data_IF_283050761174
#
_entry.id   IF_283050761174
#
_cell.length_a   1.000
_cell.length_b   1.000
_cell.length_c   1.000
_cell.angle_alpha   90.00
_cell.angle_beta   90.00
_cell.angle_gamma   90.00
#
_symmetry.space_group_name_H-M   'P 1'
#
loop_
_entity.id
_entity.type
_entity.pdbx_description
1 polymer ?
#
# COMPACT_ATOMS: atom_id res chain seq x y z
N UNK A 1 15.26 20.16 -0.50
CA UNK A 1 15.68 19.44 -2.29
C UNK A 1 16.81 18.40 -2.10
N UNK A 2 17.44 18.29 -1.48
CA UNK A 2 18.47 17.42 -1.91
C UNK A 2 17.84 16.11 -1.43
N UNK A 3 17.35 16.22 -0.23
CA UNK A 3 16.72 14.69 0.14
C UNK A 3 15.31 14.42 -0.65
N UNK A 4 14.79 15.34 -1.63
CA UNK A 4 13.82 14.64 -2.41
C UNK A 4 14.26 13.92 -3.09
N UNK A 5 15.48 14.18 -4.26
CA UNK A 5 16.18 13.89 -4.99
C UNK A 5 16.67 12.37 -4.92
N UNK A 6 17.03 12.09 -3.55
CA UNK A 6 17.62 11.00 -3.07
C UNK A 6 16.67 9.72 -3.18
N UNK A 7 15.82 9.64 -2.55
CA UNK A 7 14.51 8.70 -2.07
C UNK A 7 13.45 8.55 -3.56
N UNK A 8 13.45 9.58 -4.23
CA UNK A 8 12.98 9.41 -5.79
C UNK A 8 13.77 8.53 -6.05
N UNK A 9 14.52 9.23 -6.48
CA UNK A 9 15.80 8.35 -6.92
C UNK A 9 16.05 6.76 -6.63
N UNK A 10 15.90 6.22 -5.26
CA UNK A 10 15.66 4.93 -4.09
C UNK A 10 14.34 4.21 -5.20
N UNK A 11 13.40 4.51 -5.04
CA UNK A 11 12.50 3.67 -5.42
C UNK A 11 12.29 3.47 -7.15
N UNK A 12 12.70 4.54 -7.93
CA UNK A 12 13.09 4.32 -9.45
C UNK A 12 14.60 3.17 -9.72
N UNK A 13 15.22 3.67 -8.80
CA UNK A 13 16.26 2.38 -8.91
C UNK A 13 16.25 1.22 -9.04
N UNK A 14 15.20 0.86 -7.65
CA UNK A 14 14.47 -0.22 -7.47
C UNK A 14 13.97 -1.17 -8.79
N UNK A 15 12.91 -0.11 -9.10
CA UNK A 15 11.81 -0.61 -10.62
C UNK A 15 13.23 -1.02 -11.35
N UNK A 16 13.79 -0.17 -11.91
CA UNK A 16 15.20 -0.67 -12.83
C UNK A 16 16.51 -1.88 -12.02
N UNK A 17 16.22 -1.77 -11.11
CA UNK A 17 16.75 -3.09 -10.72
C UNK A 17 15.77 -3.64 -10.74
N UNK A 18 14.72 -4.18 -10.50
CA UNK A 18 13.86 -5.66 -10.79
C UNK A 18 13.50 -5.89 -12.44
N UNK A 19 13.38 -4.92 -13.00
CA UNK A 19 13.33 -4.67 -14.57
C UNK A 19 15.06 -5.43 -14.95
N UNK A 20 15.80 -5.15 -14.29
CA UNK A 20 17.11 -5.63 -15.18
C UNK A 20 16.84 -7.50 -14.22
N UNK A 21 16.68 -7.63 -13.46
CA UNK A 21 16.27 -8.79 -12.74
C UNK A 21 15.44 -10.10 -13.34
N UNK A 22 14.61 -9.43 -14.32
CA UNK A 22 14.06 -10.14 -14.94
C UNK A 22 14.64 -11.01 -15.76
N UNK A 23 15.77 -10.53 -16.58
CA UNK A 23 16.06 -11.32 -17.55
C UNK A 23 17.35 -12.60 -17.01
N UNK A 24 17.49 -12.22 -16.18
CA UNK A 24 18.57 -13.13 -15.29
C UNK A 24 17.47 -14.49 -14.73
N UNK A 25 16.28 -13.94 -14.05
CA UNK A 25 15.60 -15.02 -13.42
C UNK A 25 14.59 -15.81 -14.81
N UNK A 26 14.55 -15.17 -15.86
CA UNK A 26 14.49 -15.94 -17.03
C UNK A 26 15.53 -17.38 -17.42
N UNK A 27 16.43 -16.35 -17.79
CA UNK A 27 17.87 -17.42 -17.57
C UNK A 27 17.57 -18.23 -16.87
N UNK A 28 17.55 -18.18 -15.40
CA UNK A 28 17.73 -19.25 -14.47
C UNK A 28 16.34 -20.23 -14.24
N UNK A 29 15.58 -19.79 -15.08
CA UNK A 29 14.01 -20.89 -15.44
C UNK A 29 14.44 -21.81 -15.92
N UNK A 30 15.64 -21.23 -17.41
CA UNK A 30 15.40 -21.74 -18.58
C UNK A 30 16.65 -23.20 -18.36
N UNK A 31 17.60 -22.64 -17.41
CA UNK A 31 18.74 -23.72 -16.98
C UNK A 31 18.52 -24.44 -15.80
N UNK A 32 16.95 -24.16 -15.25
CA UNK A 32 17.00 -25.35 -14.41
C UNK A 32 17.40 -25.33 -12.87
N UNK A 33 17.63 -23.68 -12.79
CA UNK A 33 18.85 -23.43 -11.38
C UNK A 33 17.47 -22.77 -10.91
N UNK A 34 16.61 -23.99 -10.23
CA UNK A 34 16.09 -23.27 -8.75
C UNK A 34 16.48 -22.63 -7.59
N UNK A 35 17.15 -23.27 -7.15
CA UNK A 35 17.65 -22.30 -6.10
C UNK A 35 18.76 -20.82 -6.29
N UNK A 36 19.03 -20.77 -7.63
CA UNK A 36 19.21 -19.64 -7.92
C UNK A 36 17.88 -18.10 -8.49
N UNK A 37 16.82 -18.95 -8.91
CA UNK A 37 16.11 -18.83 -9.31
C UNK A 37 15.42 -17.84 -7.69
N UNK A 38 15.04 -18.67 -7.07
CA UNK A 38 14.78 -18.37 -5.60
C UNK A 38 15.50 -17.06 -4.77
N UNK A 39 16.80 -17.81 -4.83
CA UNK A 39 17.54 -16.40 -3.68
C UNK A 39 17.45 -15.01 -4.87
N UNK A 40 17.86 -15.13 -6.09
CA UNK A 40 17.38 -13.79 -7.02
C UNK A 40 16.13 -13.45 -6.66
N UNK A 41 14.97 -14.35 -6.84
CA UNK A 41 13.81 -13.60 -6.57
C UNK A 41 13.41 -12.77 -5.11
N UNK A 42 13.86 -13.61 -3.98
CA UNK A 42 13.90 -12.70 -3.06
C UNK A 42 14.19 -11.32 -2.86
N UNK A 43 15.48 -10.99 -3.23
CA UNK A 43 15.82 -9.43 -3.33
C UNK A 43 14.87 -8.41 -4.26
N UNK A 44 14.31 -9.06 -5.64
CA UNK A 44 12.77 -8.43 -6.09
C UNK A 44 11.59 -8.05 -5.23
N UNK A 45 11.44 -8.96 -4.63
CA UNK A 45 10.17 -9.11 -3.51
C UNK A 45 9.88 -8.41 -2.67
N UNK A 46 11.09 -7.58 -1.60
CA UNK A 46 10.97 -7.12 -0.27
C UNK A 46 9.69 -5.70 -0.49
N UNK A 47 9.32 -5.10 -1.67
CA UNK A 47 8.33 -3.41 -1.32
C UNK A 47 7.07 -5.04 -2.04
N UNK A 48 6.58 -6.12 -2.71
CA UNK A 48 5.98 -6.91 -2.83
C UNK A 48 5.05 -7.67 -1.65
N UNK A 49 6.37 -7.83 -0.51
CA UNK A 49 5.93 -8.41 0.66
C UNK A 49 5.16 -7.23 1.80
N UNK A 50 5.90 -6.00 1.75
CA UNK A 50 4.89 -5.21 2.35
C UNK A 50 3.93 -4.64 1.76
N UNK A 51 3.42 -4.70 0.43
CA UNK A 51 2.11 -4.28 0.17
C UNK A 51 0.96 -6.01 0.48
N UNK A 52 1.72 -6.94 0.53
CA UNK A 52 1.03 -8.32 1.15
C UNK A 52 0.08 -7.91 2.43
N UNK A 53 1.79 -7.79 2.88
CA UNK A 53 1.26 -7.83 4.42
C UNK A 53 1.10 -6.32 4.60
N UNK A 54 0.28 -5.00 4.34
CA UNK A 54 -0.22 -4.23 4.18
C UNK A 54 -1.75 -4.39 3.90
N UNK A 55 -1.71 -4.98 3.16
CA UNK A 55 -3.44 -5.45 2.88
C UNK A 55 -3.80 -6.50 3.61
N UNK A 56 -3.59 -7.55 4.18
CA UNK A 56 -3.65 -8.27 4.84
C UNK A 56 -4.17 -7.91 6.54
N UNK A 57 -3.25 -6.92 6.85
CA UNK A 57 -3.64 -6.50 7.76
C UNK A 57 -4.37 -5.50 8.10
N UNK A 58 -4.82 -5.07 6.94
CA UNK A 58 -5.82 -4.03 6.74
C UNK A 58 -7.20 -4.77 6.78
N UNK A 59 -7.27 -5.91 6.02
CA UNK A 59 -8.38 -7.05 6.24
C UNK A 59 -8.85 -7.11 7.65
N UNK A 60 -7.45 -7.92 8.20
CA UNK A 60 -7.84 -8.00 9.67
C UNK A 60 -8.20 -6.99 10.43
N UNK A 61 -7.77 -5.74 10.35
CA UNK A 61 -8.33 -4.94 10.70
C UNK A 61 -9.62 -4.01 10.68
N UNK A 62 -10.26 -4.80 9.34
CA UNK A 62 -11.38 -4.58 8.75
C UNK A 62 -12.40 -6.17 9.32
N UNK A 63 -11.83 -7.18 10.36
CA UNK A 63 -12.73 -8.00 10.62
C UNK A 63 -12.76 -9.17 9.31
N UNK A 64 -12.34 -8.70 8.32
CA UNK A 64 -12.10 -9.51 7.17
C UNK A 64 -11.42 -10.76 7.09
N UNK A 65 -10.99 -10.83 7.56
CA UNK A 65 -9.77 -11.95 7.98
C UNK A 65 -10.00 -12.70 9.43
N UNK A 66 -10.08 -14.10 9.48
CA UNK A 66 -9.77 -14.58 11.13
C UNK A 66 -8.35 -14.85 10.91
N UNK A 67 -8.25 -13.74 12.15
CA UNK A 67 -6.53 -13.42 12.02
C UNK A 67 -5.72 -14.55 12.56
N UNK A 68 -5.58 -15.86 12.49
CA UNK A 68 -5.17 -17.11 12.33
C UNK A 68 -4.74 -17.81 11.12
N UNK A 69 -5.83 -17.88 10.70
CA UNK A 69 -6.36 -18.73 9.01
C UNK A 69 -5.00 -18.38 8.20
N UNK A 70 -4.52 -17.37 7.67
CA UNK A 70 -3.52 -17.10 6.38
C UNK A 70 -2.58 -16.04 7.28
N UNK A 71 -1.12 -16.18 6.86
CA UNK A 71 -0.25 -15.75 6.76
C UNK A 71 0.82 -15.05 5.27
N UNK A 72 1.03 -14.08 5.51
CA UNK A 72 1.53 -13.10 4.19
C UNK A 72 2.67 -14.59 3.78
N UNK A 73 3.75 -14.98 4.70
CA UNK A 73 4.78 -16.45 3.86
C UNK A 73 3.52 -17.20 3.04
N UNK A 74 2.08 -17.57 3.20
CA UNK A 74 1.75 -18.10 2.41
C UNK A 74 1.07 -17.57 0.71
N UNK A 75 0.64 -16.39 0.85
CA UNK A 75 0.81 -15.40 -0.15
C UNK A 75 2.19 -15.48 -1.06
N UNK A 76 3.06 -15.13 -0.24
CA UNK A 76 4.11 -14.88 -0.91
C UNK A 76 5.03 -16.40 -1.48
N UNK A 77 4.53 -17.44 -0.71
CA UNK A 77 5.12 -19.10 -1.46
C UNK A 77 4.46 -19.32 -2.69
N UNK A 78 2.57 -18.81 -2.53
CA UNK A 78 1.63 -18.56 -3.75
C UNK A 78 2.58 -17.96 -4.82
N UNK A 79 3.09 -16.62 -4.58
CA UNK A 79 3.64 -15.71 -5.39
C UNK A 79 4.90 -16.68 -6.19
N UNK A 80 5.52 -17.06 -5.36
CA UNK A 80 6.87 -18.03 -5.66
C UNK A 80 6.17 -19.21 -7.01
N UNK A 81 5.54 -19.62 -6.38
CA UNK A 81 4.43 -20.43 -7.41
C UNK A 81 4.48 -20.00 -8.83
N UNK A 82 3.58 -19.41 -8.85
CA UNK A 82 3.06 -18.47 -9.99
C UNK A 82 3.84 -17.79 -10.55
N UNK A 83 5.11 -17.14 -10.12
CA UNK A 83 5.93 -16.73 -11.02
C UNK A 83 6.87 -17.62 -11.78
N UNK A 84 7.14 -18.72 -10.92
CA UNK A 84 7.83 -19.84 -11.87
C UNK A 84 7.35 -20.12 -13.19
N UNK A 85 5.81 -20.68 -12.71
CA UNK A 85 5.13 -20.87 -13.88
C UNK A 85 4.75 -19.97 -15.29
N UNK A 86 4.67 -19.25 -14.82
CA UNK A 86 4.22 -17.67 -15.93
C UNK A 86 5.10 -16.66 -16.01
N UNK A 87 6.51 -16.63 -15.18
CA UNK A 87 7.55 -15.44 -15.90
C UNK A 87 7.47 -14.89 -17.35
N UNK A 88 7.37 -15.89 -18.23
CA UNK A 88 6.66 -16.41 -19.88
C UNK A 88 6.13 -15.48 -19.87
N UNK A 89 4.99 -14.99 -19.25
CA UNK A 89 4.00 -14.10 -19.87
C UNK A 89 3.90 -12.91 -19.63
N UNK A 90 5.33 -12.34 -19.01
CA UNK A 90 5.57 -11.19 -18.83
C UNK A 90 6.22 -10.04 -20.14
N UNK A 91 5.12 -9.74 -20.48
CA UNK A 91 5.56 -8.92 -22.35
C UNK A 91 6.70 -8.28 -22.09
N UNK A 92 7.51 -7.44 -21.35
CA UNK A 92 8.42 -7.27 -21.07
C UNK A 92 8.95 -6.87 -19.78
N UNK A 93 10.26 -6.74 -20.03
CA UNK A 93 11.14 -7.10 -18.69
C UNK A 93 10.67 -5.21 -17.53
N UNK A 94 10.30 -4.31 -18.36
CA UNK A 94 9.89 -3.11 -17.68
C UNK A 94 8.85 -3.72 -16.63
N UNK A 95 7.50 -4.38 -17.25
CA UNK A 95 6.24 -4.44 -16.70
C UNK A 95 6.49 -5.54 -15.52
N UNK A 96 7.53 -6.42 -15.54
CA UNK A 96 7.64 -7.44 -14.42
C UNK A 96 7.52 -6.55 -13.01
N UNK A 97 7.91 -5.77 -12.70
CA UNK A 97 7.26 -4.91 -10.94
C UNK A 97 5.93 -4.99 -11.54
N UNK A 98 5.33 -4.47 -12.22
CA UNK A 98 4.07 -4.11 -12.26
C UNK A 98 3.01 -5.72 -11.96
N UNK A 99 3.52 -6.18 -12.87
CA UNK A 99 3.24 -7.47 -12.95
C UNK A 99 3.14 -8.73 -11.51
N UNK A 100 4.40 -8.55 -10.53
CA UNK A 100 4.95 -9.22 -9.49
C UNK A 100 3.31 -8.25 -8.61
N UNK A 101 3.34 -7.00 -8.69
CA UNK A 101 2.02 -6.54 -7.71
C UNK A 101 0.68 -6.91 -7.90
N UNK A 102 0.47 -7.18 -9.50
CA UNK A 102 -0.86 -6.83 -10.04
C UNK A 102 -1.04 -8.91 -9.28
N UNK A 103 -0.06 -9.80 -9.44
CA UNK A 103 -0.26 -11.09 -9.06
C UNK A 103 -0.21 -11.40 -7.43
N UNK A 104 0.05 -10.55 -6.78
CA UNK A 104 0.21 -10.34 -5.57
C UNK A 104 -1.19 -9.79 -5.42
N UNK A 105 -1.85 -8.94 -6.07
CA UNK A 105 -3.53 -8.21 -5.84
C UNK A 105 -4.34 -9.45 -5.90
N UNK A 106 -4.04 -10.01 -6.88
CA UNK A 106 -4.77 -11.07 -7.16
C UNK A 106 -5.24 -12.17 -6.36
N UNK A 107 -3.98 -12.85 -5.46
CA UNK A 107 -3.74 -13.96 -4.62
C UNK A 107 -4.69 -13.25 -3.52
N UNK A 108 -4.04 -11.88 -2.61
CA UNK A 108 -5.18 -11.44 -1.49
C UNK A 108 -6.46 -11.63 -2.17
N UNK A 109 -6.82 -11.28 -3.31
CA UNK A 109 -8.39 -11.00 -3.46
C UNK A 109 -9.14 -12.45 -3.53
N UNK A 110 -8.42 -13.03 -4.15
CA UNK A 110 -8.95 -15.20 -4.21
C UNK A 110 -9.09 -15.19 -2.67
N UNK A 111 -8.38 -14.60 -2.02
CA UNK A 111 -8.25 -15.36 -0.31
C UNK A 111 -9.15 -14.49 0.40
N UNK A 112 -9.91 -13.02 -0.18
CA UNK A 112 -10.50 -12.46 0.76
C UNK A 112 -11.93 -12.75 -0.19
N UNK A 113 -12.01 -13.28 -1.09
CA UNK A 113 -13.59 -13.67 -2.32
C UNK A 113 -14.01 -15.00 -1.14
N UNK A 114 -13.08 -15.41 -0.46
CA UNK A 114 -13.92 -16.17 0.38
C UNK A 114 -14.68 -15.99 1.42
N UNK A 115 -14.34 -14.92 1.91
CA UNK A 115 -15.08 -14.43 2.80
C UNK A 115 -15.75 -13.00 2.98
N UNK A 116 -16.52 -12.74 2.03
CA UNK A 116 -17.94 -12.00 1.71
C UNK A 116 -18.26 -11.55 2.85
N UNK A 117 -18.09 -9.79 3.40
CA UNK A 117 -18.93 -9.12 4.12
C UNK A 117 -19.29 -7.63 4.12
N UNK A 118 -19.70 -7.38 3.76
CA UNK A 118 -20.34 -5.85 4.23
C UNK A 118 -19.88 -5.00 4.09
N UNK A 119 -20.19 -3.92 3.07
CA UNK A 119 -20.29 -2.43 2.81
C UNK A 119 -20.07 -1.03 3.60
N UNK A 120 -20.77 -1.85 5.35
CA UNK A 120 -21.47 -0.70 6.26
C UNK A 120 -20.57 0.68 7.24
N UNK A 121 -19.57 0.09 6.69
CA UNK A 121 -18.52 1.69 7.89
C UNK A 121 -18.06 3.05 7.36
N UNK A 122 -18.49 3.15 5.78
CA UNK A 122 -18.23 4.37 5.35
C UNK A 122 -18.79 5.72 4.64
N UNK A 123 -19.83 6.33 5.45
CA UNK A 123 -20.50 6.79 4.42
C UNK A 123 -20.01 8.41 5.15
N UNK A 124 -19.03 8.57 6.52
CA UNK A 124 -19.33 9.82 7.01
C UNK A 124 -18.23 9.93 7.86
N UNK A 125 -16.36 9.67 6.95
CA UNK A 125 -15.18 10.10 7.61
C UNK A 125 -15.06 11.62 7.54
N UNK A 126 -15.92 12.30 6.96
CA UNK A 126 -15.54 13.62 7.15
C UNK A 126 -16.52 14.64 7.90
N UNK A 127 -17.28 13.84 8.90
CA UNK A 127 -18.04 14.40 9.71
C UNK A 127 -17.63 13.39 11.08
N UNK A 128 -16.52 12.99 11.28
CA UNK A 128 -15.88 12.91 12.38
C UNK A 128 -15.21 13.96 13.65
N UNK A 129 -15.76 14.11 14.41
CA UNK A 129 -15.21 15.53 15.74
C UNK A 129 -14.14 14.58 16.02
N UNK A 130 -13.20 15.72 16.16
CA UNK A 130 -11.64 15.85 16.78
C UNK A 130 -11.68 14.16 18.35
N UNK A 131 -12.59 14.44 19.19
CA UNK A 131 -12.87 13.12 19.93
C UNK A 131 -13.39 12.08 19.33
N UNK A 132 -13.53 11.89 18.44
CA UNK A 132 -14.13 10.48 17.81
C UNK A 132 -12.44 9.92 17.06
N UNK A 133 -12.30 11.33 16.26
CA UNK A 133 -11.01 10.34 16.17
C UNK A 133 -9.80 9.92 16.78
N UNK A 134 -9.71 10.84 17.99
CA UNK A 134 -8.64 10.18 19.22
C UNK A 134 -9.48 9.27 19.79
N UNK A 135 -10.19 9.04 20.06
CA UNK A 135 -10.91 7.61 20.53
C UNK A 135 -10.84 6.11 19.14
N UNK A 136 -10.78 6.86 17.55
CA UNK A 136 -10.23 5.44 16.61
C UNK A 136 -9.00 5.24 16.78
N UNK A 137 -8.77 6.18 17.21
CA UNK A 137 -6.57 6.22 17.44
C UNK A 137 -6.22 5.86 18.49
N UNK A 138 -6.74 4.98 19.66
CA UNK A 138 -6.51 4.77 20.81
C UNK A 138 -7.17 3.01 20.22
N UNK A 139 -8.01 2.97 19.26
CA UNK A 139 -8.83 1.52 19.40
C UNK A 139 -7.74 -0.04 19.20
N UNK A 140 -7.43 -0.65 19.99
CA UNK A 140 -6.77 -1.91 20.45
C UNK A 140 -7.45 -3.23 19.40
N UNK A 141 -6.28 -4.20 19.11
CA UNK A 141 -6.27 -5.12 18.48
C UNK A 141 -5.54 -6.00 19.30
N UNK A 142 -5.24 -7.48 18.86
CA UNK A 142 -4.95 -8.59 19.66
C UNK A 142 -3.75 -9.35 19.05
N UNK A 143 -2.77 -9.08 19.38
CA UNK A 143 -1.54 -10.01 18.62
C UNK A 143 -2.06 -11.86 18.83
N UNK A 144 -0.76 -12.34 17.89
CA UNK A 144 -1.19 -13.26 17.83
C UNK A 144 -0.34 -14.40 19.02
N UNK A 145 -0.84 -13.73 20.08
CA UNK A 145 -0.23 -14.75 21.66
C UNK A 145 -1.72 -14.01 22.34
N UNK A 146 -2.53 -13.32 21.90
CA UNK A 146 -3.59 -12.48 22.62
C UNK A 146 -3.32 -11.73 23.56
N UNK A 147 -1.81 -10.79 23.31
CA UNK A 147 -2.16 -9.58 23.97
C UNK A 147 -2.75 -8.36 23.55
N UNK A 148 -3.09 -7.52 23.80
CA UNK A 148 -3.63 -6.26 23.53
C UNK A 148 -2.55 -5.59 22.52
N UNK A 149 -2.61 -5.15 21.24
CA UNK A 149 -1.06 -4.63 20.32
C UNK A 149 -2.50 -3.89 19.60
N UNK A 150 -1.91 -2.48 19.52
CA UNK A 150 -2.63 -1.56 18.94
C UNK A 150 -3.06 -1.36 17.61
N UNK A 151 -3.54 -1.32 16.74
CA UNK A 151 -3.73 -1.31 15.36
C UNK A 151 -2.75 -0.37 14.76
N UNK A 152 -1.78 0.30 15.47
CA UNK A 152 -0.63 0.93 15.21
C UNK A 152 1.30 0.66 15.14
N UNK A 153 0.29 -1.08 16.30
CA UNK A 153 1.83 -1.43 15.93
C UNK A 153 2.06 -2.92 15.01
N UNK A 154 0.77 -2.94 14.06
CA UNK A 154 0.99 -4.20 12.84
C UNK A 154 1.87 -3.53 11.65
N UNK A 155 2.48 -2.39 11.62
CA UNK A 155 3.32 -1.57 10.60
C UNK A 155 4.51 -1.53 11.13
N UNK A 156 5.27 -2.57 10.87
CA UNK A 156 6.70 -2.46 10.82
C UNK A 156 7.65 -1.67 9.63
N UNK A 157 7.25 -1.41 8.79
CA UNK A 157 7.75 -0.77 8.01
C UNK A 157 8.41 0.64 8.21
N UNK A 158 9.39 1.15 7.47
CA UNK A 158 10.28 2.28 7.71
C UNK A 158 9.34 3.17 6.51
N UNK A 159 8.31 4.03 6.94
CA UNK A 159 8.02 4.79 5.58
C UNK A 159 8.94 5.68 4.83
N UNK A 160 8.79 6.02 3.88
CA UNK A 160 10.09 7.05 3.57
C UNK A 160 9.29 8.22 3.78
N UNK A 161 10.00 9.37 4.48
CA UNK A 161 9.48 10.33 5.54
C UNK A 161 8.10 11.05 4.89
N UNK A 162 7.69 11.31 6.02
CA UNK A 162 6.16 11.99 5.95
C UNK A 162 5.92 13.43 5.02
N UNK A 163 7.01 14.03 5.02
CA UNK A 163 6.74 15.30 4.44
C UNK A 163 6.12 15.05 2.75
N UNK A 164 6.47 14.08 2.15
CA UNK A 164 5.60 13.52 0.48
C UNK A 164 4.44 13.41 1.32
N UNK A 165 3.55 12.92 1.99
CA UNK A 165 2.52 12.24 2.06
C UNK A 165 1.22 13.74 2.06
N UNK A 166 1.84 14.62 3.25
CA UNK A 166 0.85 16.25 3.24
C UNK A 166 0.98 16.54 1.69
N UNK A 167 2.26 16.35 1.13
CA UNK A 167 2.19 17.37 -0.79
C UNK A 167 2.07 16.42 -1.15
N UNK A 168 1.55 15.26 -1.26
CA UNK A 168 1.07 14.69 -2.35
C UNK A 168 -0.54 14.94 -1.97
N UNK A 169 -1.47 15.01 -1.09
CA UNK A 169 -2.38 15.55 -1.17
C UNK A 169 -3.07 16.87 -0.75
N UNK A 170 -1.57 17.94 -0.87
CA UNK A 170 -2.04 19.14 -0.22
C UNK A 170 -1.49 20.14 -1.76
N UNK A 171 -2.06 19.73 -2.92
CA UNK A 171 -1.26 19.85 -4.43
C UNK A 171 -1.18 21.57 -4.59
N UNK A 172 -1.98 22.09 -4.29
CA UNK A 172 -2.76 23.41 -4.73
C UNK A 172 -1.80 24.58 -3.86
N UNK A 173 -1.46 25.77 -4.40
CA UNK A 173 -0.44 26.61 -4.39
C UNK A 173 -0.91 26.99 -2.98
N UNK A 174 -2.44 27.49 -2.59
CA UNK A 174 -3.57 27.80 -1.49
C UNK A 174 -2.98 27.06 -0.46
N UNK A 175 -2.60 25.92 -0.83
CA UNK A 175 -2.84 25.00 0.90
C UNK A 175 -1.08 24.94 0.98
N UNK A 176 -0.32 26.41 0.65
CA UNK A 176 1.13 25.89 1.61
C UNK A 176 1.01 26.33 3.06
N UNK A 177 0.32 27.50 3.11
CA UNK A 177 0.21 27.75 4.41
C UNK A 177 -0.73 26.57 5.54
N UNK A 178 -1.39 25.60 4.94
CA UNK A 178 -2.17 24.65 5.96
C UNK A 178 -0.92 23.83 6.06
N UNK A 179 -0.05 23.06 5.05
CA UNK A 179 1.13 22.25 4.96
C UNK A 179 1.75 22.73 6.22
N UNK A 180 2.14 23.58 6.31
CA UNK A 180 2.97 24.72 7.34
C UNK A 180 2.34 24.68 8.62
N UNK A 181 1.27 24.72 8.51
CA UNK A 181 0.68 24.92 10.22
C UNK A 181 0.64 23.45 10.63
N UNK A 182 0.04 22.13 9.46
CA UNK A 182 0.34 20.93 10.23
C UNK A 182 1.71 20.76 10.58
N UNK A 183 2.37 20.76 9.42
CA UNK A 183 3.67 20.44 10.19
C UNK A 183 4.43 20.99 11.36
N UNK A 184 3.90 22.21 11.61
CA UNK A 184 4.08 22.43 13.04
C UNK A 184 3.46 21.78 14.26
N UNK A 185 2.47 21.59 14.03
CA UNK A 185 1.27 21.18 14.68
C UNK A 185 1.63 19.10 15.02
N UNK A 186 2.16 18.42 13.59
CA UNK A 186 2.10 17.00 13.68
C UNK A 186 3.52 16.70 13.67
N UNK A 187 3.79 16.29 14.64
CA UNK A 187 5.11 15.14 13.72
C UNK A 187 4.71 13.91 12.89
N UNK A 188 5.95 13.72 12.04
CA UNK A 188 6.06 12.45 11.03
C UNK A 188 5.13 11.20 11.27
N UNK A 189 5.50 10.62 12.91
CA UNK A 189 4.54 9.93 13.30
C UNK A 189 2.84 10.20 13.10
N UNK A 190 2.55 10.86 13.94
CA UNK A 190 1.05 11.45 13.89
C UNK A 190 0.38 11.82 12.57
N UNK A 191 1.06 12.31 11.60
CA UNK A 191 0.44 12.64 10.31
C UNK A 191 0.69 11.00 9.70
N UNK A 192 1.35 10.42 9.46
CA UNK A 192 1.49 8.37 9.50
C UNK A 192 0.25 8.30 9.95
N UNK A 193 -0.51 8.19 10.86
CA UNK A 193 -1.45 7.59 11.71
C UNK A 193 -2.80 7.94 11.28
N UNK A 194 -2.49 9.20 11.45
CA UNK A 194 -4.23 10.06 10.77
C UNK A 194 -3.83 9.18 9.46
N UNK A 195 -3.14 9.39 8.45
CA UNK A 195 -3.57 9.08 7.37
C UNK A 195 -3.75 7.41 7.31
N UNK A 196 -3.24 6.45 8.08
CA UNK A 196 -3.26 5.47 8.28
C UNK A 196 -5.09 5.11 8.23
N UNK A 197 -5.05 5.65 9.11
CA UNK A 197 -6.91 5.47 9.76
C UNK A 197 -7.99 6.09 8.74
N UNK A 198 -7.32 6.76 8.22
CA UNK A 198 -8.50 7.85 6.81
C UNK A 198 -8.12 6.05 5.57
N UNK A 199 -6.70 5.85 5.64
CA UNK A 199 -7.09 5.07 4.52
C UNK A 199 -7.85 3.50 4.84
N UNK A 200 -7.33 3.23 6.31
CA UNK A 200 -8.30 1.58 6.33
C UNK A 200 -10.21 2.39 6.81
N UNK A 201 -10.50 3.45 6.61
CA UNK A 201 -11.72 4.23 6.17
C UNK A 201 -12.17 4.49 4.83
N UNK A 202 -11.44 4.00 4.07
CA UNK A 202 -11.60 3.95 2.14
C UNK A 202 -12.26 2.78 1.91
N UNK A 203 -12.95 2.45 0.52
CA UNK A 203 -13.12 1.49 -0.22
C UNK A 203 -12.09 1.28 -0.61
N UNK A 204 -11.86 -0.46 -0.48
CA UNK A 204 -10.62 -1.24 -0.83
C UNK A 204 -10.02 -0.48 -2.11
N UNK A 205 -10.53 -0.88 -3.27
CA UNK A 205 -10.27 -0.26 -4.45
C UNK A 205 -9.35 1.33 -3.85
N UNK A 206 -10.05 2.13 -3.85
CA UNK A 206 -9.46 3.60 -3.08
C UNK A 206 -8.38 3.60 -2.64
N UNK A 207 -8.48 2.88 -1.44
CA UNK A 207 -7.38 3.14 -0.59
C UNK A 207 -6.20 2.17 -1.26
N UNK A 208 -6.26 1.08 -2.15
CA UNK A 208 -5.14 0.43 -2.57
C UNK A 208 -4.43 1.47 -3.86
N UNK A 209 -5.51 1.78 -4.78
CA UNK A 209 -4.88 3.02 -5.47
C UNK A 209 -3.95 4.04 -5.36
N UNK A 210 -4.90 4.73 -3.81
CA UNK A 210 -4.18 5.61 -3.15
C UNK A 210 -2.55 5.06 -2.58
N UNK A 211 -2.03 3.36 -2.26
CA UNK A 211 -1.44 3.22 -2.00
C UNK A 211 -0.36 3.01 -2.74
N UNK A 212 -0.74 2.60 -3.90
CA UNK A 212 -0.20 2.34 -4.96
C UNK A 212 0.69 3.31 -5.67
N UNK A 213 0.30 4.75 -5.52
CA UNK A 213 0.75 5.73 -6.32
C UNK A 213 1.21 6.75 -5.15
N UNK A 214 1.12 6.34 -4.26
CA UNK A 214 1.64 7.96 -2.92
C UNK A 214 3.23 6.78 -2.43
N UNK A 215 2.58 5.57 -2.23
CA UNK A 215 4.22 4.74 -1.16
C UNK A 215 4.32 3.87 -2.59
N UNK A 216 3.92 3.32 -3.31
CA UNK A 216 5.22 2.22 -4.45
C UNK A 216 5.35 3.21 -5.63
N UNK A 217 4.93 4.43 -5.92
CA UNK A 217 5.10 5.39 -6.86
C UNK A 217 4.75 4.89 -7.93
N UNK A 218 3.59 4.24 -8.31
CA UNK A 218 3.27 3.63 -9.93
C UNK A 218 2.36 4.65 -10.14
N UNK A 219 2.40 4.76 -11.56
CA UNK A 219 1.51 5.77 -12.51
C UNK A 219 0.34 5.36 -12.89
N UNK A 220 -0.58 5.85 -13.10
CA UNK A 220 -2.30 5.77 -13.38
C UNK A 220 -2.12 4.12 -14.45
N UNK A 221 -1.57 4.44 -15.25
CA UNK A 221 -1.62 3.23 -16.37
C UNK A 221 -1.19 1.80 -15.82
N UNK A 222 0.21 1.97 -15.06
CA UNK A 222 0.67 0.81 -14.17
C UNK A 222 -0.54 0.31 -13.41
N UNK A 223 -0.92 1.22 -12.36
CA UNK A 223 -2.34 0.96 -11.24
C UNK A 223 -3.58 0.45 -11.77
N UNK A 224 -3.90 0.33 -12.83
CA UNK A 224 -4.70 0.25 -13.81
C UNK A 224 -4.39 -1.46 -14.15
N UNK A 225 -3.69 -1.48 -14.41
CA UNK A 225 -3.51 -2.76 -14.73
C UNK A 225 -3.41 -3.94 -13.38
N UNK A 226 -2.92 -3.54 -12.29
CA UNK A 226 -2.32 -4.24 -11.36
C UNK A 226 -4.09 -4.38 -10.50
N UNK A 227 -5.08 -3.07 -10.82
CA UNK A 227 -5.79 -3.27 -9.80
C UNK A 227 -6.91 -3.55 -10.94
N UNK A 228 -6.78 -3.83 -12.07
CA UNK A 228 -8.26 -3.91 -13.50
C UNK A 228 -8.94 -3.20 -13.19
N UNK A 229 -8.90 -2.08 -13.39
CA UNK A 229 -9.38 -0.73 -13.56
C UNK A 229 -8.95 -0.21 -15.16
N UNK A 230 -10.05 0.57 -15.86
CA UNK A 230 -9.75 1.82 -16.65
C UNK A 230 -8.38 3.22 -16.04
N UNK A 231 -7.92 3.38 -16.52
CA UNK A 231 -6.56 4.93 -16.36
C UNK A 231 -7.82 5.97 -15.65
N UNK A 232 -9.02 5.74 -16.36
CA UNK A 232 -10.05 6.83 -16.01
C UNK A 232 -10.60 6.27 -14.58
N UNK A 233 -11.16 5.72 -13.95
CA UNK A 233 -11.55 5.18 -13.01
C UNK A 233 -10.53 5.48 -12.08
N UNK A 234 -9.34 4.68 -12.15
CA UNK A 234 -7.82 5.02 -11.32
C UNK A 234 -7.76 6.07 -10.61
N UNK A 235 -7.95 7.26 -11.92
CA UNK A 235 -7.31 8.60 -11.55
C UNK A 235 -8.88 9.40 -10.86
N UNK A 236 -10.04 9.08 -11.31
CA UNK A 236 -10.89 9.35 -10.14
C UNK A 236 -10.73 9.27 -8.59
N UNK A 237 -10.66 8.04 -8.53
CA UNK A 237 -10.18 6.77 -7.13
C UNK A 237 -9.25 7.77 -6.18
N UNK A 238 -8.22 8.11 -7.26
CA UNK A 238 -6.98 9.15 -6.68
C UNK A 238 -7.58 10.65 -6.24
N UNK A 239 -8.32 10.80 -6.94
CA UNK A 239 -8.90 12.26 -7.35
C UNK A 239 -9.84 12.26 -5.70
N UNK A 240 -10.65 11.47 -5.69
CA UNK A 240 -11.37 11.04 -4.30
C UNK A 240 -10.75 10.80 -3.16
N UNK A 241 -9.79 9.75 -3.10
CA UNK A 241 -8.60 9.67 -1.74
C UNK A 241 -8.35 10.84 -1.50
N UNK A 242 -7.62 11.60 -2.27
CA UNK A 242 -6.92 12.77 -1.78
C UNK A 242 -7.83 14.32 -1.06
N UNK A 243 -9.02 13.67 -1.76
CA UNK A 243 -9.97 14.52 -1.07
C UNK A 243 -10.12 14.37 0.05
N UNK A 244 -10.68 13.10 0.47
CA UNK A 244 -11.12 12.60 1.97
C UNK A 244 -9.89 13.04 2.50
N UNK A 245 -8.75 12.43 2.50
CA UNK A 245 -7.80 12.74 2.95
C UNK A 245 -7.38 14.21 3.18
N UNK A 246 -7.39 14.74 2.77
CA UNK A 246 -7.58 16.70 2.38
C UNK A 246 -8.26 16.60 3.62
N UNK A 247 -9.46 16.55 3.35
CA UNK A 247 -11.20 16.81 3.95
C UNK A 247 -10.56 16.56 5.97
N UNK A 248 -10.09 15.25 6.09
CA UNK A 248 -10.03 14.52 7.28
C UNK A 248 -8.91 15.33 7.99
N UNK A 249 -7.60 15.91 7.46
CA UNK A 249 -6.75 16.54 8.12
C UNK A 249 -7.12 17.97 8.39
N UNK A 250 -8.00 18.36 7.93
CA UNK A 250 -8.46 20.05 7.76
C UNK A 250 -9.42 20.09 9.26
N UNK A 251 -10.12 19.11 9.16
CA UNK A 251 -11.53 18.46 10.34
C UNK A 251 -10.80 18.24 11.63
N UNK A 252 -9.87 17.53 11.76
CA UNK A 252 -9.28 17.82 13.06
C UNK A 252 -8.27 18.21 13.40
N UNK A 253 -7.63 18.74 12.41
CA UNK A 253 -6.15 20.18 13.29
C UNK A 253 -5.89 21.18 12.61
N UNK A 254 -7.09 21.81 12.12
CA UNK A 254 -7.48 23.15 11.00
C UNK A 254 -8.62 24.06 12.16
N UNK A 255 -9.66 23.42 11.28
CA UNK A 255 -11.14 23.14 12.04
C UNK A 255 -10.99 23.99 13.59
#
# INVERSE_FOLDING_TARGET
MESIMKNTTSTTEFNVFVSKTYVDLVSLKQTGDTQAFNSLLLKVLPQVKQYVQHKLNVATANSLLDKNRFKGDDIIDQLFIELYDHIDAVEAADDFHVWLFKKADELVEDLLIDEEFDTYFFENIDNFSKPEWDEMEEKYSTDGDGDFVMLEDFDTNDYPKNDYLLNAVFVEDKDKDIVATLDKKLDAERVKKHANLVLLGLPKTMSSAFELFNTYKFNTHEISKIINKSVHEVAHLLKEAKGKMKSSFLSRYID
#
